data_IF_383151305107
#
_entry.id   IF_383151305107
#
_cell.length_a   1.000
_cell.length_b   1.000
_cell.length_c   1.000
_cell.angle_alpha   90.00
_cell.angle_beta   90.00
_cell.angle_gamma   90.00
#
_symmetry.space_group_name_H-M   'P 1'
#
loop_
_entity.id
_entity.type
_entity.pdbx_description
1 polymer ?
#
# COMPACT_ATOMS: atom_id res chain seq x y z
N UNK A 1 -10.14 -23.31 68.03
CA UNK A 1 -10.68 -23.12 66.93
C UNK A 1 -9.82 -22.92 65.85
N UNK A 2 -9.68 -23.65 65.12
CA UNK A 2 -8.24 -24.29 64.45
C UNK A 2 -8.94 -24.31 63.03
N UNK A 3 -8.20 -23.70 61.93
CA UNK A 3 -8.23 -24.44 60.28
C UNK A 3 -9.87 -24.33 59.83
N UNK A 4 -10.00 -23.11 58.93
CA UNK A 4 -11.02 -22.96 57.48
C UNK A 4 -10.64 -21.51 57.10
N UNK A 5 -9.49 -21.16 56.56
CA UNK A 5 -8.65 -20.07 56.23
C UNK A 5 -7.76 -20.33 55.07
N UNK A 6 -7.24 -21.75 54.60
CA UNK A 6 -6.45 -21.53 53.66
C UNK A 6 -6.22 -22.31 52.53
N UNK A 7 -8.03 -22.81 52.64
CA UNK A 7 -8.47 -23.69 51.08
C UNK A 7 -8.75 -23.18 49.83
N UNK A 8 -9.27 -21.52 49.77
CA UNK A 8 -9.45 -20.37 49.48
C UNK A 8 -8.95 -19.82 48.29
N UNK A 9 -7.47 -20.11 48.79
CA UNK A 9 -6.85 -19.16 47.71
C UNK A 9 -6.01 -19.50 46.51
N UNK A 10 -5.94 -21.38 46.73
CA UNK A 10 -4.97 -21.98 45.96
C UNK A 10 -5.37 -22.77 44.79
N UNK A 11 -7.03 -21.99 44.08
CA UNK A 11 -7.74 -22.27 43.18
C UNK A 11 -7.96 -21.76 42.47
N UNK A 12 -7.75 -20.18 42.48
CA UNK A 12 -7.85 -18.93 41.54
C UNK A 12 -6.56 -18.52 41.03
N UNK A 13 -5.84 -19.20 41.26
CA UNK A 13 -4.25 -18.83 40.42
C UNK A 13 -4.01 -19.61 39.54
N UNK A 14 -5.23 -21.08 39.48
CA UNK A 14 -4.63 -22.45 38.39
C UNK A 14 -5.76 -21.67 37.51
N UNK A 15 -6.22 -20.97 36.96
CA UNK A 15 -7.40 -20.99 36.07
C UNK A 15 -6.82 -19.98 35.18
N UNK A 16 -5.86 -19.08 35.61
CA UNK A 16 -5.74 -18.04 34.72
C UNK A 16 -4.26 -18.30 33.76
N UNK A 17 -3.78 -19.05 33.71
CA UNK A 17 -2.66 -19.82 32.80
C UNK A 17 -3.22 -20.76 31.59
N UNK A 18 -4.08 -20.89 31.30
CA UNK A 18 -4.14 -21.77 30.07
C UNK A 18 -5.80 -21.56 29.46
N UNK A 19 -5.84 -20.48 28.93
CA UNK A 19 -7.11 -19.77 27.96
C UNK A 19 -6.61 -18.48 27.63
N UNK A 20 -5.85 -18.66 27.03
CA UNK A 20 -5.15 -17.41 25.84
C UNK A 20 -3.81 -18.12 24.93
N UNK A 21 -3.93 -19.51 24.62
CA UNK A 21 -3.19 -20.04 23.69
C UNK A 21 -3.97 -20.11 22.42
N UNK A 22 -3.49 -19.88 21.31
CA UNK A 22 -4.37 -20.09 20.07
C UNK A 22 -5.53 -19.82 19.63
N UNK A 23 -6.21 -18.57 19.39
CA UNK A 23 -6.86 -17.97 18.12
C UNK A 23 -6.32 -16.73 17.25
N UNK A 24 -4.82 -16.96 17.33
CA UNK A 24 -4.42 -15.77 16.06
C UNK A 24 -4.74 -16.31 14.97
N UNK A 25 -5.90 -16.29 14.28
CA UNK A 25 -6.19 -17.06 13.10
C UNK A 25 -5.44 -15.91 11.95
N UNK A 26 -4.43 -16.86 11.47
CA UNK A 26 -3.67 -16.11 10.08
C UNK A 26 -4.79 -15.97 9.11
N UNK A 27 -4.62 -14.84 8.92
CA UNK A 27 -5.56 -14.48 7.27
C UNK A 27 -4.35 -14.35 6.94
N UNK A 28 -4.12 -15.95 6.10
CA UNK A 28 -2.99 -16.33 4.92
C UNK A 28 -4.16 -15.81 4.16
N UNK A 29 -3.37 -14.53 3.35
CA UNK A 29 -3.50 -13.83 2.14
C UNK A 29 -2.84 -14.94 1.75
N UNK A 30 -3.43 -15.89 0.97
CA UNK A 30 -2.72 -16.62 -0.07
C UNK A 30 -3.17 -15.71 -1.51
N UNK A 31 -1.60 -15.62 -1.49
CA UNK A 31 -1.59 -15.20 -2.94
C UNK A 31 -1.27 -16.50 -3.83
N UNK A 32 -2.88 -16.78 -4.35
CA UNK A 32 -3.17 -18.05 -5.13
C UNK A 32 -2.14 -18.03 -6.63
N UNK A 33 -1.51 -19.15 -6.21
CA UNK A 33 -0.17 -19.04 -7.80
C UNK A 33 -1.58 -19.41 -8.69
N UNK A 34 -1.15 -18.99 -10.55
CA UNK A 34 -1.61 -19.68 -11.43
C UNK A 34 -2.50 -20.36 -11.48
N UNK A 35 -3.80 -19.40 -11.77
CA UNK A 35 -4.68 -19.67 -12.96
C UNK A 35 -4.87 -18.50 -13.80
N UNK A 36 -4.50 -18.99 -15.10
CA UNK A 36 -5.17 -17.68 -16.00
C UNK A 36 -6.44 -17.20 -15.45
N UNK A 37 -6.73 -16.24 -14.29
CA UNK A 37 -7.66 -16.16 -14.13
C UNK A 37 -8.38 -15.16 -14.69
N UNK A 38 -8.58 -14.58 -15.57
CA UNK A 38 -9.77 -13.77 -16.16
C UNK A 38 -10.53 -12.74 -15.21
N UNK A 39 -9.53 -11.72 -14.66
CA UNK A 39 -10.09 -10.93 -14.32
C UNK A 39 -11.96 -10.34 -14.50
N UNK A 40 -12.93 -10.13 -13.53
CA UNK A 40 -14.08 -9.58 -13.85
C UNK A 40 -14.60 -8.42 -14.02
N UNK A 41 -13.26 -7.49 -14.55
CA UNK A 41 -13.04 -6.03 -14.09
C UNK A 41 -11.59 -5.90 -15.24
N UNK A 42 -12.00 -4.30 -15.61
CA UNK A 42 -10.84 -4.06 -16.56
C UNK A 42 -10.07 -2.76 -15.72
N UNK A 43 -8.84 -2.38 -15.37
CA UNK A 43 -8.26 -1.71 -14.89
C UNK A 43 -7.95 -0.32 -16.64
N UNK A 44 -8.01 1.11 -15.77
CA UNK A 44 -7.18 1.42 -16.54
C UNK A 44 -6.76 3.17 -15.93
N UNK A 45 -5.61 3.19 -15.86
CA UNK A 45 -5.00 4.74 -15.29
C UNK A 45 -5.14 5.97 -16.52
N UNK A 46 -5.59 6.64 -16.01
CA UNK A 46 -6.00 7.70 -16.78
C UNK A 46 -4.75 8.69 -16.61
N UNK A 47 -4.51 9.01 -15.68
CA UNK A 47 -3.56 10.01 -14.90
C UNK A 47 -2.39 10.21 -14.06
N UNK A 48 -1.23 10.03 -14.40
CA UNK A 48 -0.73 10.52 -13.01
C UNK A 48 0.16 11.44 -13.33
N UNK A 49 -0.27 12.09 -11.68
CA UNK A 49 -0.01 13.73 -11.30
C UNK A 49 0.88 14.22 -10.12
N UNK A 50 2.16 14.35 -10.24
CA UNK A 50 2.70 14.88 -8.96
C UNK A 50 2.10 16.48 -8.53
N UNK A 51 2.31 16.29 -7.25
CA UNK A 51 1.47 17.22 -6.51
C UNK A 51 2.02 18.10 -5.36
N UNK A 52 1.77 19.36 -5.08
CA UNK A 52 2.33 20.08 -4.47
C UNK A 52 4.09 20.46 -4.62
N UNK A 53 4.57 20.44 -5.72
CA UNK A 53 5.56 21.13 -6.10
C UNK A 53 5.60 22.64 -6.25
N UNK A 54 6.75 23.41 -5.91
CA UNK A 54 8.15 22.64 -5.26
C UNK A 54 8.27 21.88 -3.75
N UNK A 55 8.69 20.77 -4.07
CA UNK A 55 9.16 20.33 -2.93
C UNK A 55 10.15 21.04 -2.08
N UNK A 56 10.73 20.85 -0.67
CA UNK A 56 11.56 22.01 -0.04
C UNK A 56 13.08 21.18 -0.11
N UNK A 57 13.17 19.94 -0.37
CA UNK A 57 14.27 18.73 -0.05
C UNK A 57 14.64 18.19 -1.32
N UNK A 58 13.70 18.39 -1.70
CA UNK A 58 13.88 17.54 -3.71
C UNK A 58 13.18 18.38 -4.75
N UNK A 59 13.72 17.93 -5.78
CA UNK A 59 13.69 18.79 -7.19
C UNK A 59 12.45 17.71 -8.02
N UNK A 60 11.54 18.18 -8.83
CA UNK A 60 11.11 17.20 -9.65
C UNK A 60 11.63 18.32 -10.89
N UNK A 61 12.17 17.24 -11.65
CA UNK A 61 13.02 17.95 -12.97
C UNK A 61 11.50 17.77 -14.19
N UNK A 62 11.04 16.35 -14.25
CA UNK A 62 9.80 15.88 -14.75
C UNK A 62 9.21 14.94 -14.09
N UNK A 63 7.29 14.83 -14.59
CA UNK A 63 6.49 13.99 -13.81
C UNK A 63 5.45 14.48 -15.33
N UNK A 64 5.75 13.03 -15.67
CA UNK A 64 4.93 12.75 -17.44
C UNK A 64 3.64 11.72 -16.81
N UNK A 65 2.71 11.70 -17.67
CA UNK A 65 1.98 10.41 -18.09
C UNK A 65 2.18 10.56 -19.33
N UNK A 66 2.66 8.57 -19.73
CA UNK A 66 2.97 8.40 -21.01
C UNK A 66 1.96 7.41 -21.37
N UNK A 67 1.10 7.70 -21.93
CA UNK A 67 0.01 6.65 -22.92
C UNK A 67 0.51 5.90 -24.03
N UNK A 68 0.45 4.53 -23.87
CA UNK A 68 0.84 3.92 -24.72
C UNK A 68 0.03 3.32 -25.92
N UNK A 69 -0.37 2.48 -26.69
CA UNK A 69 -1.95 2.53 -27.03
C UNK A 69 -1.55 0.68 -27.39
N UNK A 70 -2.51 0.19 -26.32
CA UNK A 70 -2.98 -1.10 -25.75
C UNK A 70 -1.81 -2.33 -24.96
N UNK A 71 -1.37 -0.59 -24.12
CA UNK A 71 -0.35 -1.23 -22.71
C UNK A 71 -0.97 -0.03 -21.77
N UNK A 72 -0.69 -0.67 -20.34
CA UNK A 72 -0.55 0.42 -19.26
C UNK A 72 -0.35 1.73 -19.57
N UNK A 73 -0.67 3.10 -19.20
CA UNK A 73 0.05 4.07 -18.97
C UNK A 73 1.17 3.95 -18.21
N UNK A 74 2.11 5.02 -18.35
CA UNK A 74 3.21 5.05 -17.46
C UNK A 74 3.66 6.66 -17.07
N UNK A 75 4.06 6.10 -15.63
CA UNK A 75 4.89 7.20 -15.28
C UNK A 75 6.30 7.30 -15.46
N UNK A 76 6.34 8.76 -16.26
CA UNK A 76 7.97 9.01 -16.28
C UNK A 76 8.26 9.95 -15.46
N UNK A 77 9.09 10.18 -14.53
CA UNK A 77 9.17 10.76 -13.43
C UNK A 77 10.54 10.93 -13.09
N UNK A 78 11.25 12.23 -12.87
CA UNK A 78 12.78 12.36 -12.34
C UNK A 78 12.88 13.15 -11.90
N UNK A 79 13.41 12.67 -10.23
CA UNK A 79 13.32 13.56 -9.05
C UNK A 79 15.02 14.07 -8.22
N UNK A 80 15.45 14.76 -8.20
CA UNK A 80 16.27 14.57 -7.52
C UNK A 80 16.75 14.95 -5.87
N UNK A 81 16.69 13.80 -5.42
CA UNK A 81 17.18 13.80 -3.73
C UNK A 81 18.55 14.20 -3.24
N UNK A 82 18.85 15.62 -3.27
CA UNK A 82 20.49 15.61 -3.14
C UNK A 82 20.84 15.59 -1.63
N UNK A 83 19.80 15.48 -0.34
CA UNK A 83 20.25 15.07 0.55
C UNK A 83 20.13 13.27 1.29
N UNK A 84 20.63 12.50 2.13
CA UNK A 84 21.01 11.39 2.11
C UNK A 84 19.78 11.39 3.45
N UNK A 85 18.76 10.44 2.85
CA UNK A 85 17.16 10.43 3.78
C UNK A 85 17.53 8.41 4.48
N UNK A 86 17.96 8.54 6.12
CA UNK A 86 18.03 7.46 6.35
C UNK A 86 16.41 7.07 7.11
N UNK A 87 15.78 7.83 7.41
CA UNK A 87 14.10 7.99 7.21
C UNK A 87 13.11 8.32 6.63
N UNK A 88 12.01 7.67 5.79
CA UNK A 88 11.10 8.14 4.96
C UNK A 88 9.47 7.21 5.41
N UNK A 89 8.96 8.02 5.89
CA UNK A 89 7.27 8.00 5.56
C UNK A 89 7.05 8.05 4.84
N UNK A 90 6.32 6.97 4.54
CA UNK A 90 5.83 6.42 3.31
C UNK A 90 3.58 6.82 3.90
N UNK A 91 2.74 7.71 3.04
CA UNK A 91 1.64 7.49 3.47
C UNK A 91 1.19 6.85 1.53
N UNK A 92 -0.04 6.39 1.84
CA UNK A 92 -0.89 5.34 0.57
C UNK A 92 -2.31 5.93 1.12
N UNK A 93 -3.27 6.35 0.09
CA UNK A 93 -4.76 6.53 0.46
C UNK A 93 -5.26 6.34 -0.59
N UNK A 94 -6.52 5.36 -0.89
CA UNK A 94 -7.01 5.02 -1.90
C UNK A 94 -7.92 5.26 -1.35
N UNK A 95 -8.81 6.36 -2.70
CA UNK A 95 -10.29 7.48 -2.95
C UNK A 95 -11.20 6.65 -3.82
N UNK A 96 -12.71 6.50 -3.57
CA UNK A 96 -13.13 6.11 -4.53
C UNK A 96 -14.36 7.57 -5.02
N UNK A 97 -14.48 7.97 -5.93
CA UNK A 97 -15.61 8.55 -6.70
C UNK A 97 -16.74 8.28 -6.39
N UNK A 98 -17.61 9.26 -5.37
CA UNK A 98 -19.11 9.08 -5.47
C UNK A 98 -19.66 10.49 -6.30
N UNK A 99 -20.02 11.08 -5.61
CA UNK A 99 -20.01 12.55 -5.96
C UNK A 99 -18.79 13.56 -6.44
N UNK A 100 -18.20 12.87 -4.81
CA UNK A 100 -16.33 13.45 -4.51
C UNK A 100 -15.70 12.50 -4.44
N UNK A 101 -14.14 12.45 -4.39
CA UNK A 101 -13.21 11.57 -3.91
C UNK A 101 -13.47 11.37 -2.58
N UNK A 102 -13.58 10.38 -1.76
CA UNK A 102 -13.58 9.65 -0.77
C UNK A 102 -13.00 8.47 -0.18
N UNK A 103 -12.09 8.60 0.95
CA UNK A 103 -11.34 7.86 1.43
C UNK A 103 -11.86 6.47 1.69
N UNK A 104 -11.90 5.26 0.80
CA UNK A 104 -12.01 3.70 0.14
C UNK A 104 -10.77 2.76 0.64
N UNK A 105 -11.32 1.96 1.53
CA UNK A 105 -10.32 0.57 2.16
C UNK A 105 -8.87 0.97 2.44
N UNK A 106 -7.93 1.75 1.60
CA UNK A 106 -6.57 1.66 1.64
C UNK A 106 -6.33 2.79 2.54
N UNK A 107 -5.84 2.61 3.47
CA UNK A 107 -4.97 4.12 4.23
C UNK A 107 -3.55 3.40 4.97
N UNK A 108 -3.05 3.49 4.40
CA UNK A 108 -1.43 2.96 4.96
C UNK A 108 -0.46 3.93 5.50
N UNK A 109 -0.26 4.51 6.40
CA UNK A 109 1.01 4.90 6.96
C UNK A 109 2.01 4.56 7.73
N UNK A 110 2.92 4.47 7.34
CA UNK A 110 4.45 3.27 7.84
C UNK A 110 5.90 4.06 7.34
N UNK A 111 6.74 4.19 8.19
CA UNK A 111 7.88 4.41 8.28
C UNK A 111 8.62 3.58 7.14
N UNK A 112 8.71 3.63 6.45
CA UNK A 112 9.17 2.68 4.73
C UNK A 112 10.93 2.34 5.27
N UNK A 113 11.67 2.94 5.62
CA UNK A 113 13.09 2.42 6.03
C UNK A 113 13.07 1.45 6.79
N UNK A 114 12.40 1.30 8.20
CA UNK A 114 12.14 0.61 8.86
C UNK A 114 11.14 -0.86 8.86
N UNK A 115 10.30 -0.81 7.81
CA UNK A 115 9.72 -1.46 7.47
C UNK A 115 10.26 -2.32 6.58
N UNK A 116 11.24 -2.00 5.65
CA UNK A 116 12.25 -2.46 4.87
C UNK A 116 13.30 -3.54 5.58
N UNK A 117 14.03 -2.86 6.66
CA UNK A 117 14.39 -3.70 7.36
C UNK A 117 13.97 -4.57 8.12
N UNK A 118 13.06 -4.20 8.96
CA UNK A 118 12.45 -5.24 10.11
C UNK A 118 11.28 -6.00 9.29
N UNK A 119 10.78 -6.00 8.43
CA UNK A 119 9.69 -6.71 8.35
C UNK A 119 8.61 -6.80 8.66
N UNK A 120 7.87 -6.07 9.80
CA UNK A 120 6.48 -6.26 10.34
C UNK A 120 5.64 -7.20 10.02
N UNK A 121 4.77 -7.74 11.05
CA UNK A 121 3.80 -8.42 10.07
C UNK A 121 2.50 -7.43 9.99
N UNK A 122 2.37 -6.54 8.87
CA UNK A 122 1.44 -5.63 8.41
C UNK A 122 0.94 -6.42 6.97
N UNK A 123 -0.56 -6.80 7.04
CA UNK A 123 -0.71 -7.72 5.56
C UNK A 123 -0.73 -6.40 4.29
N UNK A 124 -1.10 -5.35 4.58
CA UNK A 124 -1.33 -4.69 3.74
C UNK A 124 -0.05 -4.21 3.32
N UNK A 125 0.45 -3.45 4.13
CA UNK A 125 2.36 -2.67 3.93
C UNK A 125 2.97 -3.84 3.14
N UNK A 126 3.06 -5.52 3.38
CA UNK A 126 3.19 -6.50 3.23
C UNK A 126 3.14 -6.55 1.34
N UNK A 127 1.71 -6.50 1.11
CA UNK A 127 0.78 -6.39 -0.15
C UNK A 127 1.37 -5.15 -1.20
N UNK A 128 1.77 -3.65 -0.44
CA UNK A 128 1.68 -2.95 -1.07
C UNK A 128 4.04 -3.00 -1.59
N UNK A 129 4.29 -3.15 -0.25
CA UNK A 129 5.75 -4.01 -0.95
C UNK A 129 6.46 -4.69 -1.85
N UNK A 130 5.19 -5.47 -1.98
CA UNK A 130 5.17 -6.87 -2.82
C UNK A 130 5.05 -6.28 -3.97
N UNK A 131 4.70 -5.20 -4.20
CA UNK A 131 4.45 -4.62 -5.16
C UNK A 131 5.20 -3.83 -5.77
N UNK A 132 5.88 -2.70 -5.10
CA UNK A 132 6.86 -2.08 -5.23
C UNK A 132 8.58 -2.62 -5.61
N UNK A 133 8.60 -4.07 -4.95
CA UNK A 133 9.71 -4.63 -4.99
C UNK A 133 9.48 -5.14 -6.48
N UNK A 134 8.55 -5.52 -7.16
CA UNK A 134 8.74 -5.87 -8.26
C UNK A 134 8.25 -5.10 -9.06
N UNK A 135 8.16 -3.70 -8.81
CA UNK A 135 7.90 -2.32 -10.09
C UNK A 135 8.55 -1.46 -9.79
N UNK A 136 9.49 -1.03 -8.95
CA UNK A 136 10.00 0.13 -8.83
C UNK A 136 10.96 -0.50 -7.35
N UNK A 137 11.91 -1.30 -7.85
CA UNK A 137 12.89 -1.66 -6.76
C UNK A 137 13.95 -0.75 -6.24
N UNK A 138 14.36 0.47 -6.93
CA UNK A 138 15.05 1.19 -6.65
C UNK A 138 14.58 2.01 -5.30
N UNK A 139 12.91 2.32 -5.26
CA UNK A 139 12.37 2.33 -4.13
C UNK A 139 12.44 1.88 -3.30
N UNK A 140 12.28 -0.16 -3.09
CA UNK A 140 11.98 -0.95 -2.31
C UNK A 140 13.57 -1.27 -1.56
N UNK A 141 14.53 -0.88 -1.67
CA UNK A 141 15.97 -1.15 -1.78
C UNK A 141 15.97 -0.59 -0.09
N UNK A 142 16.57 -1.39 0.78
CA UNK A 142 17.51 -0.74 2.16
C UNK A 142 17.76 0.69 2.14
N UNK A 143 17.47 1.38 2.82
CA UNK A 143 18.23 3.30 3.35
C UNK A 143 19.72 3.05 3.72
N UNK A 144 20.42 3.87 3.23
CA UNK A 144 19.78 5.04 2.98
C UNK A 144 18.90 5.56 1.58
N UNK A 145 18.21 6.24 1.47
CA UNK A 145 18.18 6.71 0.00
C UNK A 145 18.55 8.08 -0.10
N UNK A 146 18.60 8.61 -1.40
CA UNK A 146 19.11 10.11 -1.56
C UNK A 146 20.67 10.19 -2.12
N UNK A 147 21.19 11.39 -2.00
CA UNK A 147 22.34 11.58 -2.93
C UNK A 147 22.15 11.33 -4.44
N UNK A 148 20.93 11.36 -4.85
CA UNK A 148 21.13 10.66 -5.94
C UNK A 148 19.98 11.50 -7.10
N UNK A 149 19.99 11.27 -8.45
CA UNK A 149 18.44 11.34 -8.75
C UNK A 149 18.01 9.81 -9.40
N UNK A 150 16.85 10.05 -8.88
CA UNK A 150 15.59 8.69 -9.32
C UNK A 150 14.94 9.08 -10.43
N UNK A 151 15.19 7.90 -11.59
CA UNK A 151 14.59 8.79 -12.72
C UNK A 151 13.74 6.78 -12.96
N UNK A 152 12.01 6.93 -12.91
CA UNK A 152 11.67 6.14 -12.38
C UNK A 152 10.96 6.13 -14.06
N UNK A 153 10.82 5.00 -13.87
CA UNK A 153 9.58 4.68 -15.31
C UNK A 153 8.41 3.34 -15.10
N UNK A 154 7.44 3.75 -14.03
CA UNK A 154 6.41 2.97 -13.75
C UNK A 154 5.19 2.64 -14.34
N UNK A 155 4.91 1.51 -14.05
CA UNK A 155 3.06 1.52 -13.96
C UNK A 155 2.49 0.35 -13.73
N UNK A 156 1.32 0.13 -12.72
CA UNK A 156 0.72 -0.43 -12.84
C UNK A 156 -0.21 -1.86 -13.44
N UNK A 157 0.14 -2.88 -13.71
CA UNK A 157 -0.36 -3.89 -14.11
C UNK A 157 -1.09 -4.63 -13.19
N UNK A 158 -2.57 -4.57 -14.06
CA UNK A 158 -3.73 -5.54 -13.42
C UNK A 158 -3.28 -6.26 -12.83
N UNK A 159 -2.35 -7.67 -12.75
CA UNK A 159 -2.08 -8.80 -11.99
C UNK A 159 -1.80 -8.54 -10.61
N UNK A 160 -1.38 -7.09 -10.73
CA UNK A 160 -1.29 -6.51 -8.89
C UNK A 160 -2.08 -6.35 -8.28
N UNK A 161 -3.24 -5.75 -8.46
CA UNK A 161 -4.09 -5.91 -7.99
C UNK A 161 -5.04 -6.46 -7.42
N UNK A 162 -6.55 -6.11 -6.33
CA UNK A 162 -7.07 -7.68 -5.81
C UNK A 162 -8.12 -8.25 -6.69
N UNK A 163 -8.35 -9.24 -6.21
CA UNK A 163 -9.10 -10.13 -7.36
C UNK A 163 -10.72 -9.33 -7.45
N UNK A 164 -10.97 -9.02 -6.19
CA UNK A 164 -12.43 -7.94 -6.63
C UNK A 164 -12.20 -6.59 -6.33
N UNK A 165 -12.06 -5.82 -7.15
CA UNK A 165 -12.49 -4.17 -6.93
C UNK A 165 -13.52 -3.60 -7.73
N UNK A 166 -14.80 -2.92 -7.11
CA UNK A 166 -15.52 -2.43 -7.51
C UNK A 166 -15.73 -1.53 -8.84
N UNK A 167 -16.56 -1.61 -9.89
CA UNK A 167 -16.24 -0.47 -10.42
C UNK A 167 -16.66 0.72 -10.71
N UNK A 168 -16.10 1.78 -11.18
CA UNK A 168 -15.65 3.09 -10.69
C UNK A 168 -14.67 3.68 -11.02
N UNK A 169 -14.83 5.36 -10.20
CA UNK A 169 -13.42 6.39 -10.54
C UNK A 169 -12.46 6.21 -9.31
N UNK A 170 -11.35 5.59 -9.00
CA UNK A 170 -11.21 5.74 -8.02
C UNK A 170 -9.38 6.63 -8.31
N UNK A 171 -8.94 7.26 -7.08
CA UNK A 171 -7.57 8.09 -7.10
C UNK A 171 -6.68 7.59 -5.78
N UNK A 172 -5.50 6.92 -6.50
CA UNK A 172 -4.75 6.51 -5.25
C UNK A 172 -3.34 7.57 -5.26
N UNK A 173 -2.91 7.72 -3.75
CA UNK A 173 -2.60 9.36 -3.40
C UNK A 173 -1.05 8.25 -2.56
N UNK A 174 -0.04 8.71 -3.23
CA UNK A 174 1.39 8.29 -2.28
C UNK A 174 2.04 9.53 -1.79
N UNK A 175 2.66 9.64 -1.05
CA UNK A 175 3.25 10.71 -0.25
C UNK A 175 4.64 10.03 0.55
N UNK A 176 5.37 10.59 0.04
CA UNK A 176 6.59 10.24 0.87
C UNK A 176 7.25 12.06 1.81
N UNK A 177 7.38 11.61 3.26
CA UNK A 177 7.82 12.54 4.12
C UNK A 177 9.25 11.74 4.99
N UNK A 178 9.80 13.08 4.88
CA UNK A 178 11.09 13.20 6.05
C UNK A 178 10.76 13.22 7.74
N UNK A 179 12.11 12.77 8.14
CA UNK A 179 11.61 12.41 9.48
C UNK A 179 10.51 13.55 10.27
N UNK A 180 11.21 15.02 9.83
CA UNK A 180 10.25 16.07 10.07
C UNK A 180 9.32 16.54 9.46
N UNK A 181 8.09 15.31 8.90
CA UNK A 181 7.06 15.18 7.91
C UNK A 181 7.30 16.67 6.96
N UNK A 182 8.31 17.00 6.17
CA UNK A 182 8.95 17.58 5.35
C UNK A 182 8.41 16.71 4.26
N UNK A 183 7.27 17.41 3.14
CA UNK A 183 7.35 16.62 1.73
C UNK A 183 8.37 16.24 0.86
N UNK A 184 8.62 14.78 0.56
CA UNK A 184 9.82 14.51 -0.44
C UNK A 184 9.35 14.31 -1.51
N UNK A 185 8.06 13.68 -1.91
CA UNK A 185 7.41 13.29 -3.07
C UNK A 185 5.78 13.37 -2.77
N UNK A 186 5.03 13.76 -3.84
CA UNK A 186 3.68 13.51 -3.75
C UNK A 186 2.86 13.11 -5.27
N UNK A 187 2.26 11.74 -5.41
CA UNK A 187 1.55 11.33 -6.90
C UNK A 187 0.45 10.96 -6.13
N UNK A 188 -0.57 11.14 -7.26
CA UNK A 188 -1.99 11.25 -7.53
C UNK A 188 -2.01 10.49 -8.70
N UNK A 189 -2.67 9.13 -8.17
CA UNK A 189 -3.04 8.17 -9.33
C UNK A 189 -4.35 8.60 -9.86
N UNK A 190 -4.95 8.40 -11.23
CA UNK A 190 -5.86 8.78 -11.30
C UNK A 190 -6.73 7.26 -12.15
N UNK A 191 -7.66 6.19 -12.02
CA UNK A 191 -7.75 4.97 -11.89
C UNK A 191 -9.67 5.03 -12.47
N UNK A 192 -9.21 4.00 -13.50
CA UNK A 192 -10.95 3.93 -13.91
C UNK A 192 -11.06 2.39 -13.60
N UNK A 193 -12.00 1.67 -13.18
CA UNK A 193 -12.08 0.44 -13.08
C UNK A 193 -13.59 0.22 -13.70
N UNK A 194 -13.65 -0.69 -14.61
CA UNK A 194 -15.05 -1.21 -15.81
C UNK A 194 -15.30 -2.45 -15.49
N UNK A 195 -15.99 -3.17 -15.41
CA UNK A 195 -16.36 -4.36 -15.19
C UNK A 195 -16.31 -5.20 -16.46
N UNK A 196 -15.78 -6.23 -16.55
CA UNK A 196 -15.39 -7.01 -17.76
C UNK A 196 -16.44 -8.00 -17.75
N UNK A 197 -17.44 -7.76 -18.60
CA UNK A 197 -18.80 -8.30 -18.97
C UNK A 197 -19.84 -7.56 -19.23
N UNK A 198 -20.74 -7.74 -19.97
CA UNK A 198 -22.13 -7.55 -20.17
C UNK A 198 -23.05 -8.47 -19.09
N UNK A 199 -23.72 -8.02 -18.76
CA UNK A 199 -24.86 -8.93 -17.19
C UNK A 199 -23.81 -9.48 -15.88
N UNK A 200 -24.03 -9.53 -14.54
CA UNK A 200 -25.48 -9.09 -13.52
C UNK A 200 -24.70 -8.31 -12.74
N UNK A 201 -25.37 -7.58 -12.12
CA UNK A 201 -25.78 -7.03 -10.37
C UNK A 201 -24.62 -7.35 -9.87
N UNK A 202 -23.76 -6.89 -9.39
CA UNK A 202 -23.62 -6.59 -7.58
C UNK A 202 -24.05 -7.22 -6.90
N UNK A 203 -23.24 -8.08 -6.14
CA UNK A 203 -23.79 -9.43 -5.16
C UNK A 203 -24.29 -10.41 -5.49
N UNK A 204 -22.48 -10.94 -5.77
CA UNK A 204 -23.40 -12.74 -5.23
C UNK A 204 -22.24 -12.75 -3.70
N UNK A 205 -23.09 -13.32 -2.81
CA UNK A 205 -22.88 -14.01 -1.82
C UNK A 205 -22.66 -15.23 -1.99
#
# INVERSE_FOLDING_TARGET
>A
MKDRHIVGLGMILATILSYCGRCVGNVEVSVARNTTSIKPYSLKITKYLCVGTPYQRTLVNYCKTVLRRNHPAVLNVSVVAPETLNWIWVKVKLFYKFSSYQPFLIDLEQEGCEYVKNRPIFPLADYVYQIMQKTAPELASPCPHGNKTYNIVWWLEERYTPKSIPAGDYRLDIQFFAHDKVKLFALETYITVRRAGVIASMIEW
#
